data_IF_566147013298
#
_entry.id   IF_566147013298
#
_cell.length_a   1.000
_cell.length_b   1.000
_cell.length_c   1.000
_cell.angle_alpha   90.00
_cell.angle_beta   90.00
_cell.angle_gamma   90.00
#
_symmetry.space_group_name_H-M   'P 1'
#
loop_
_entity.id
_entity.type
_entity.pdbx_description
1 polymer ?
#
# COMPACT_ATOMS: atom_id res chain seq x y z
N UNK A 1 8.75 2.36 -3.86
CA UNK A 1 9.35 3.37 -2.88
C UNK A 1 10.13 4.31 -3.45
N UNK A 2 11.41 4.08 -4.05
CA UNK A 2 11.74 5.38 -4.88
C UNK A 2 11.48 6.38 -5.66
N UNK A 3 9.87 6.42 -6.91
CA UNK A 3 9.45 7.19 -7.42
C UNK A 3 8.35 7.79 -6.31
N UNK A 4 7.76 8.13 -5.16
CA UNK A 4 6.70 8.74 -4.29
C UNK A 4 7.30 10.19 -4.39
N UNK A 5 5.84 10.56 -4.78
CA UNK A 5 5.68 11.81 -4.87
C UNK A 5 5.08 12.88 -3.62
N UNK A 6 3.64 12.12 -3.18
CA UNK A 6 3.39 12.08 -2.10
C UNK A 6 2.82 11.18 -0.99
N UNK A 7 1.99 11.01 -0.05
CA UNK A 7 1.12 10.51 0.75
C UNK A 7 -0.45 10.33 0.42
N UNK A 8 -1.10 9.57 0.11
CA UNK A 8 -2.65 9.91 0.13
C UNK A 8 -3.69 9.43 1.21
N UNK A 9 -4.63 10.30 1.79
CA UNK A 9 -5.57 10.58 3.03
C UNK A 9 -7.05 10.30 2.04
N UNK A 10 -7.57 9.69 3.29
CA UNK A 10 -8.96 10.20 3.06
C UNK A 10 -9.29 11.25 4.02
N UNK A 11 -9.65 12.54 2.95
CA UNK A 11 -10.50 13.87 3.99
C UNK A 11 -11.24 13.83 5.26
N UNK A 12 -12.30 12.79 4.36
CA UNK A 12 -12.60 12.45 5.86
C UNK A 12 -13.58 10.63 6.30
N UNK A 13 -11.81 10.37 6.01
CA UNK A 13 -11.22 9.59 6.96
C UNK A 13 -11.01 9.78 8.43
N UNK A 14 -11.47 8.75 8.93
CA UNK A 14 -10.99 8.32 10.82
C UNK A 14 -9.92 7.95 11.05
N UNK A 15 -9.06 8.27 11.34
CA UNK A 15 -7.50 8.31 11.67
C UNK A 15 -7.13 8.47 13.01
N UNK A 16 -6.03 7.68 13.52
CA UNK A 16 -5.19 8.12 15.16
C UNK A 16 -4.02 7.84 15.11
N UNK A 17 -3.45 8.68 16.13
CA UNK A 17 -2.11 8.52 16.62
C UNK A 17 -1.94 7.43 17.54
N UNK A 18 -1.75 6.42 17.24
CA UNK A 18 -1.81 5.24 18.38
C UNK A 18 0.23 5.03 18.79
N UNK A 19 0.02 4.68 19.93
CA UNK A 19 1.49 4.36 20.22
C UNK A 19 1.77 3.01 20.12
N UNK A 20 3.05 2.99 19.59
CA UNK A 20 3.76 1.32 19.24
C UNK A 20 4.79 1.44 20.44
N UNK A 21 5.36 2.01 21.21
CA UNK A 21 6.25 1.45 22.20
C UNK A 21 6.63 3.40 22.74
N UNK A 22 7.19 3.10 23.73
CA UNK A 22 7.69 4.39 24.20
C UNK A 22 8.04 5.37 24.06
N UNK A 23 8.60 5.36 22.53
CA UNK A 23 9.20 6.57 21.51
C UNK A 23 8.46 6.83 20.12
N UNK A 24 7.30 6.05 19.69
CA UNK A 24 6.90 5.80 18.41
C UNK A 24 5.69 5.81 17.99
N UNK A 25 4.72 6.63 17.78
CA UNK A 25 3.70 6.85 17.77
C UNK A 25 2.87 6.67 15.58
N UNK A 26 2.45 5.65 15.59
CA UNK A 26 1.88 5.53 14.10
C UNK A 26 0.52 6.61 13.71
N UNK A 27 0.56 6.86 12.88
CA UNK A 27 -1.13 7.48 12.42
C UNK A 27 -1.50 6.73 11.42
N UNK A 28 -2.86 5.92 11.63
CA UNK A 28 -3.51 5.08 11.16
C UNK A 28 -4.73 5.01 11.38
N UNK A 29 -5.88 4.00 10.71
CA UNK A 29 -6.91 3.87 11.06
C UNK A 29 -7.29 3.08 12.52
N UNK A 30 -8.48 3.42 13.02
CA UNK A 30 -8.34 2.33 14.67
C UNK A 30 -8.08 0.66 13.79
N UNK A 31 -8.82 -0.04 12.65
CA UNK A 31 -8.79 -1.25 12.55
C UNK A 31 -7.34 -1.56 12.42
N UNK A 32 -6.32 -0.51 11.64
CA UNK A 32 -5.19 -1.35 11.22
C UNK A 32 -4.54 -1.08 13.16
N UNK A 33 -4.93 -0.34 13.64
CA UNK A 33 -3.96 -0.14 15.26
C UNK A 33 -4.47 -1.45 15.91
N UNK A 34 -5.70 -1.94 15.87
CA UNK A 34 -6.09 -2.91 16.39
C UNK A 34 -5.41 -4.52 15.97
N UNK A 35 -5.22 -4.82 14.67
CA UNK A 35 -4.70 -5.64 13.90
C UNK A 35 -2.68 -5.35 14.69
N UNK A 36 -2.59 -4.24 14.11
CA UNK A 36 -1.54 -4.15 14.73
C UNK A 36 -1.01 -4.78 16.34
N UNK A 37 -1.73 -4.44 17.06
CA UNK A 37 -1.63 -4.54 18.55
C UNK A 37 -1.67 -6.25 18.40
N UNK A 38 -2.61 -6.98 17.82
CA UNK A 38 -2.30 -8.38 17.83
C UNK A 38 -1.25 -9.22 17.10
N UNK A 39 -0.20 -8.25 16.59
CA UNK A 39 1.09 -8.66 15.58
C UNK A 39 1.87 -7.97 16.69
N UNK A 40 1.92 -7.76 18.18
CA UNK A 40 2.83 -7.20 18.94
C UNK A 40 3.53 -5.67 18.84
N UNK A 41 2.79 -4.81 17.70
CA UNK A 41 3.06 -3.62 17.47
C UNK A 41 2.07 -2.85 18.00
N UNK A 42 1.95 -2.57 19.35
CA UNK A 42 1.26 -2.09 20.60
C UNK A 42 2.15 -1.90 21.76
N UNK A 43 1.87 -0.72 22.72
CA UNK A 43 2.29 0.15 23.81
C UNK A 43 2.00 -1.37 24.89
N UNK A 44 0.38 -1.28 24.71
CA UNK A 44 -0.61 -2.53 26.03
C UNK A 44 -0.61 -3.71 24.88
N UNK A 45 0.01 -4.81 25.08
CA UNK A 45 -0.24 -6.68 23.98
C UNK A 45 -1.73 -6.08 23.73
N UNK A 46 -2.01 -6.40 22.71
CA UNK A 46 -3.10 -6.84 22.13
C UNK A 46 -4.69 -5.72 22.37
N UNK A 47 -3.88 -4.14 22.81
CA UNK A 47 -4.86 -3.03 23.29
C UNK A 47 -3.86 -1.93 22.05
N UNK A 48 -4.72 -1.33 21.53
CA UNK A 48 -4.66 -0.46 20.86
C UNK A 48 -4.42 0.78 21.75
N UNK A 49 -3.36 1.88 22.03
CA UNK A 49 -3.49 2.80 22.86
C UNK A 49 -3.52 4.31 21.68
N UNK A 50 -4.64 4.78 22.14
CA UNK A 50 -4.85 6.17 20.61
C UNK A 50 -4.50 8.01 22.13
N UNK A 51 -3.45 8.04 21.15
CA UNK A 51 -3.14 9.60 21.92
C UNK A 51 -4.31 10.95 21.43
N UNK A 52 -4.68 10.62 20.13
CA UNK A 52 -5.71 11.75 19.46
C UNK A 52 -5.97 10.82 18.54
N UNK A 53 -7.73 11.22 18.11
CA UNK A 53 -8.72 11.05 17.62
C UNK A 53 -8.41 12.07 16.26
N UNK A 54 -7.66 12.03 15.06
CA UNK A 54 -7.65 12.84 13.79
C UNK A 54 -8.63 12.05 12.63
N UNK A 55 -8.86 13.20 11.97
CA UNK A 55 -9.59 13.10 10.09
C UNK A 55 -8.33 13.04 9.43
N UNK A 56 -8.61 12.89 8.26
CA UNK A 56 -8.05 13.39 7.20
C UNK A 56 -7.55 14.22 6.74
N UNK A 57 -8.48 15.01 7.08
CA UNK A 57 -8.24 16.72 6.73
C UNK A 57 -6.97 17.39 7.01
N UNK A 58 -7.06 16.98 9.15
CA UNK A 58 -6.00 17.30 9.70
C UNK A 58 -4.70 16.62 9.32
N UNK A 59 -3.94 15.39 8.57
CA UNK A 59 -3.52 15.24 8.25
C UNK A 59 -2.22 15.79 6.40
N UNK A 60 -3.68 16.67 6.00
CA UNK A 60 -3.44 17.27 4.95
C UNK A 60 -2.48 18.19 4.67
N UNK A 61 -1.05 18.07 3.82
CA UNK A 61 -0.31 19.36 3.74
C UNK A 61 0.98 18.28 4.88
N UNK A 62 0.75 17.94 5.44
CA UNK A 62 1.88 17.17 6.33
C UNK A 62 3.47 17.24 5.64
N UNK A 63 4.14 17.56 6.17
CA UNK A 63 5.45 17.07 4.94
C UNK A 63 6.23 15.58 5.38
N UNK A 64 6.39 15.38 5.11
CA UNK A 64 7.10 13.51 4.82
C UNK A 64 8.05 13.06 4.52
N UNK A 65 9.09 12.44 5.39
CA UNK A 65 10.10 11.90 4.45
C UNK A 65 9.69 10.43 4.65
N UNK A 66 9.88 9.68 3.39
CA UNK A 66 9.09 8.39 3.32
C UNK A 66 11.11 7.61 2.55
N UNK A 67 11.29 6.70 3.31
CA UNK A 67 12.27 5.74 3.31
C UNK A 67 12.28 5.88 2.21
N UNK A 68 13.57 5.65 1.11
CA UNK A 68 14.12 5.46 -0.54
C UNK A 68 14.09 6.88 -0.99
N UNK A 69 12.80 7.40 -1.13
CA UNK A 69 12.17 8.26 -1.70
C UNK A 69 13.63 9.30 -2.52
N UNK A 70 13.66 9.92 -3.54
CA UNK A 70 14.07 10.64 -4.32
C UNK A 70 13.78 12.43 -3.65
N UNK A 71 12.74 12.33 -3.69
CA UNK A 71 12.24 13.32 -3.08
C UNK A 71 12.50 12.98 -1.84
N UNK A 72 13.05 14.26 -1.19
CA UNK A 72 13.81 14.49 0.54
C UNK A 72 12.38 14.84 1.23
N UNK A 73 11.66 15.59 0.92
CA UNK A 73 10.29 16.00 1.04
C UNK A 73 8.81 15.52 0.68
N UNK A 74 7.85 14.93 0.88
CA UNK A 74 6.84 14.94 0.40
C UNK A 74 5.65 15.26 1.13
N UNK A 75 4.25 15.42 0.57
CA UNK A 75 3.17 15.83 1.58
C UNK A 75 2.56 14.75 1.21
N UNK A 76 1.25 14.74 2.71
CA UNK A 76 -0.15 13.95 2.70
C UNK A 76 -0.48 14.96 1.84
N UNK A 77 -1.06 14.18 0.70
CA UNK A 77 -2.64 14.46 -0.40
C UNK A 77 -4.28 14.19 -0.36
N UNK A 78 -4.62 14.56 -0.70
CA UNK A 78 -6.07 14.31 -0.61
C UNK A 78 -6.55 13.18 -1.89
N UNK A 79 -6.97 12.10 -1.18
CA UNK A 79 -7.34 11.00 -2.59
C UNK A 79 -8.82 10.27 -1.92
N UNK A 80 -9.92 10.67 -2.66
CA UNK A 80 -11.45 10.28 -2.20
C UNK A 80 -11.68 8.60 -2.39
N UNK A 81 -11.07 8.07 -3.11
CA UNK A 81 -11.26 6.43 -3.82
C UNK A 81 -9.99 5.75 -2.39
N UNK A 82 -9.91 6.27 -1.45
CA UNK A 82 -8.92 5.36 -0.30
C UNK A 82 -10.51 4.56 0.43
N UNK A 83 -9.92 3.41 0.10
CA UNK A 83 -10.73 2.69 1.42
C UNK A 83 -10.14 2.14 2.76
N UNK A 84 -10.91 2.88 3.80
CA UNK A 84 -10.10 2.75 4.99
C UNK A 84 -10.29 1.50 5.86
N UNK A 85 -11.20 0.57 5.23
CA UNK A 85 -11.02 -0.56 5.91
C UNK A 85 -10.54 -1.57 5.10
N UNK A 86 -9.18 -1.22 4.54
CA UNK A 86 -8.11 -1.85 4.05
C UNK A 86 -7.10 -1.17 4.10
N UNK A 87 -5.93 -1.92 4.33
CA UNK A 87 -4.84 -1.30 4.59
C UNK A 87 -4.48 -0.68 6.18
N UNK A 88 -3.52 0.75 6.18
CA UNK A 88 -4.01 1.21 7.15
C UNK A 88 -4.59 2.46 7.07
N UNK A 89 -5.16 2.58 5.72
CA UNK A 89 -6.20 3.96 5.50
C UNK A 89 -5.35 4.87 4.82
N UNK A 90 -4.03 4.84 4.98
CA UNK A 90 -2.97 5.94 4.10
C UNK A 90 -1.77 5.17 3.23
N UNK A 91 -2.27 5.63 1.81
CA UNK A 91 -1.43 4.97 0.72
C UNK A 91 -0.03 5.78 0.68
N UNK A 92 0.83 5.05 -0.14
CA UNK A 92 1.74 5.77 -0.76
C UNK A 92 1.59 5.97 -1.98
N UNK A 93 2.09 7.46 -2.43
CA UNK A 93 1.79 7.13 -4.15
C UNK A 93 2.95 7.41 -5.18
N UNK A 94 2.79 6.35 -6.02
CA UNK A 94 4.15 6.22 -7.01
C UNK A 94 3.96 6.49 -8.71
N UNK A 95 3.19 7.72 -8.66
CA UNK A 95 2.60 8.00 -10.45
C UNK A 95 2.94 7.25 -11.70
N UNK A 96 4.60 6.99 -11.32
CA UNK A 96 5.09 6.20 -12.48
C UNK A 96 4.13 4.90 -12.93
N UNK A 97 4.11 4.08 -11.88
CA UNK A 97 4.04 2.52 -11.96
C UNK A 97 2.22 2.37 -11.30
N UNK A 98 1.61 3.07 -10.65
CA UNK A 98 0.19 2.74 -10.01
C UNK A 98 -0.58 3.98 -10.93
N UNK A 99 -1.55 3.29 -11.51
CA UNK A 99 -2.75 4.64 -12.37
C UNK A 99 -3.34 5.08 -11.64
N UNK A 100 -4.07 4.61 -10.53
CA UNK A 100 -4.81 5.40 -9.33
C UNK A 100 -4.15 6.97 -8.93
N UNK A 101 -2.74 6.22 -8.62
CA UNK A 101 -1.77 7.73 -8.21
C UNK A 101 -1.70 8.58 -9.15
N UNK A 102 -1.07 8.39 -10.51
CA UNK A 102 -1.34 9.27 -11.74
C UNK A 102 -2.06 10.13 -11.77
N UNK A 103 -3.81 9.55 -11.80
CA UNK A 103 -4.90 10.29 -11.96
C UNK A 103 -5.23 11.15 -10.47
N UNK A 104 -4.77 10.77 -9.72
CA UNK A 104 -5.15 11.54 -8.52
C UNK A 104 -4.27 12.71 -8.45
N UNK A 105 -2.86 12.52 -8.95
CA UNK A 105 -1.69 13.89 -8.91
C UNK A 105 -2.40 14.43 -10.26
N UNK A 106 -2.83 13.88 -11.03
CA UNK A 106 -3.33 14.94 -12.35
C UNK A 106 -4.48 15.90 -11.85
N UNK A 107 -4.99 14.89 -11.39
CA UNK A 107 -6.31 15.78 -10.98
C UNK A 107 -6.02 17.16 -10.26
N UNK A 108 -5.42 16.74 -9.11
CA UNK A 108 -4.68 18.03 -8.26
C UNK A 108 -3.69 18.61 -9.33
N UNK A 109 -2.90 18.55 -9.70
CA UNK A 109 -2.32 19.38 -10.74
C UNK A 109 -3.02 20.19 -11.88
N UNK A 110 -3.92 19.63 -12.21
CA UNK A 110 -5.06 19.99 -13.23
C UNK A 110 -6.31 21.08 -12.66
N UNK A 111 -6.78 20.71 -11.57
CA UNK A 111 -7.75 21.57 -10.62
C UNK A 111 -7.78 22.15 -9.75
N UNK A 112 -7.57 23.37 -9.93
CA UNK A 112 -6.47 24.51 -9.00
C UNK A 112 -8.58 24.50 -7.69
N UNK A 113 -9.55 24.08 -8.49
CA UNK A 113 -10.82 24.62 -7.46
C UNK A 113 -10.61 23.01 -6.63
N UNK A 114 -10.54 21.80 -6.83
CA UNK A 114 -9.92 20.83 -5.92
C UNK A 114 -8.67 20.73 -4.98
N UNK A 115 -7.95 21.83 -5.59
CA UNK A 115 -6.96 21.99 -4.29
C UNK A 115 -6.96 22.99 -3.04
N UNK A 116 -8.04 24.15 -3.78
CA UNK A 116 -8.73 24.79 -2.89
C UNK A 116 -9.48 24.51 -2.03
N UNK A 117 -10.40 23.69 -2.45
CA UNK A 117 -11.57 22.81 -1.63
C UNK A 117 -11.06 22.16 -0.47
N UNK A 118 -9.71 21.37 -0.29
CA UNK A 118 -8.62 20.64 0.78
C UNK A 118 -7.63 21.60 1.12
N UNK A 119 -7.87 23.25 0.48
CA UNK A 119 -6.40 23.25 1.52
C UNK A 119 -5.25 23.29 0.71
N UNK A 120 -4.90 22.57 -0.08
CA UNK A 120 -3.86 21.83 -0.57
C UNK A 120 -3.01 23.14 -1.39
N UNK A 121 -1.61 23.49 -0.96
CA UNK A 121 -1.13 24.42 -1.64
C UNK A 121 -0.28 24.00 -2.91
N UNK A 122 -0.16 24.73 -3.74
CA UNK A 122 0.89 24.53 -4.94
C UNK A 122 1.88 24.23 -4.49
N UNK A 123 2.69 24.51 -3.71
CA UNK A 123 3.88 23.97 -3.62
C UNK A 123 3.83 22.46 -2.99
N UNK A 124 3.10 21.72 -2.41
CA UNK A 124 2.62 20.51 -2.06
C UNK A 124 2.62 19.88 -3.13
N UNK A 125 2.45 19.94 -4.40
CA UNK A 125 1.81 19.25 -5.47
C UNK A 125 2.65 19.79 -7.59
N UNK A 126 2.62 20.87 -7.00
CA UNK A 126 3.42 21.63 -8.23
C UNK A 126 4.72 20.93 -9.33
N UNK A 127 5.77 21.31 -7.42
CA UNK A 127 6.84 20.63 -8.07
C UNK A 127 7.60 19.34 -8.35
N UNK A 128 6.36 18.23 -7.81
CA UNK A 128 6.61 16.91 -8.20
C UNK A 128 6.37 16.18 -8.97
N UNK A 129 7.53 16.28 -10.15
CA UNK A 129 7.26 15.64 -10.98
C UNK A 129 6.87 13.73 -11.54
N UNK A 130 6.70 13.33 -12.51
CA UNK A 130 6.84 12.13 -12.07
C UNK A 130 8.13 10.82 -12.38
N UNK A 131 8.66 10.18 -10.99
CA UNK A 131 9.78 9.85 -11.31
C UNK A 131 9.97 7.90 -11.68
N UNK A 132 10.55 8.47 -13.16
CA UNK A 132 10.76 6.92 -13.23
C UNK A 132 11.56 5.74 -12.63
N UNK A 133 11.11 4.92 -12.34
CA UNK A 133 11.62 3.56 -11.55
C UNK A 133 11.59 1.83 -12.05
N UNK A 134 10.72 1.82 -12.86
CA UNK A 134 10.75 0.48 -13.29
C UNK A 134 10.33 0.91 -15.04
N UNK A 135 11.32 0.16 -15.92
CA UNK A 135 11.02 0.27 -17.49
C UNK A 135 10.17 -1.28 -17.76
N UNK A 136 8.92 -1.21 -17.71
CA UNK A 136 7.96 -2.01 -18.88
C UNK A 136 8.32 -1.75 -19.88
N UNK A 137 8.81 -3.13 -21.27
CA UNK A 137 9.17 -3.34 -22.06
C UNK A 137 7.62 -2.91 -23.09
N UNK A 138 6.60 -3.35 -22.71
CA UNK A 138 5.40 -2.84 -23.41
C UNK A 138 4.92 -1.34 -22.97
N UNK A 139 5.33 -1.15 -21.82
CA UNK A 139 4.46 0.18 -21.54
C UNK A 139 5.86 1.41 -21.17
N UNK A 140 7.17 1.28 -21.45
CA UNK A 140 7.79 2.05 -21.17
C UNK A 140 8.25 2.40 -19.42
N UNK A 141 8.75 3.50 -19.30
CA UNK A 141 9.39 3.73 -17.94
C UNK A 141 8.90 4.59 -16.91
N UNK A 142 7.20 5.27 -17.46
CA UNK A 142 5.77 5.56 -16.92
C UNK A 142 4.80 4.71 -17.42
N UNK A 143 5.08 3.74 -17.15
CA UNK A 143 4.21 2.37 -17.47
C UNK A 143 2.34 3.20 -17.25
N UNK A 144 2.15 3.89 -15.72
CA UNK A 144 0.79 3.92 -15.46
C UNK A 144 0.68 5.14 -16.31
N UNK A 145 0.99 6.36 -16.61
CA UNK A 145 1.08 7.66 -17.15
C UNK A 145 0.55 7.04 -18.93
N UNK A 146 1.19 5.88 -19.24
CA UNK A 146 0.97 5.48 -21.23
C UNK A 146 -0.43 4.53 -20.94
N UNK A 147 -0.84 3.67 -19.59
CA UNK A 147 -1.74 3.51 -20.00
C UNK A 147 -3.05 3.46 -19.60
N UNK A 148 -2.75 4.75 -18.82
CA UNK A 148 -4.07 5.42 -18.58
C UNK A 148 -4.32 6.56 -19.27
N UNK A 149 -3.32 7.21 -21.00
CA UNK A 149 -3.55 7.90 -21.74
C UNK A 149 -4.23 7.09 -22.77
N UNK A 150 -3.62 5.79 -22.77
CA UNK A 150 -4.21 4.50 -24.65
C UNK A 150 -5.82 4.59 -24.10
N UNK A 151 -5.65 4.18 -22.31
CA UNK A 151 -7.72 3.73 -22.07
C UNK A 151 -8.33 4.94 -21.86
N UNK A 152 -7.91 6.28 -22.41
CA UNK A 152 -8.57 7.34 -22.17
C UNK A 152 -8.99 7.86 -20.70
N UNK A 153 -8.76 7.60 -19.40
CA UNK A 153 -8.53 7.86 -18.28
C UNK A 153 -9.07 9.29 -18.06
N UNK A 154 -9.91 10.15 -17.41
CA UNK A 154 -9.91 11.58 -17.31
C UNK A 154 -9.94 11.81 -16.27
N UNK A 155 -10.29 11.16 -14.96
CA UNK A 155 -10.50 11.20 -13.56
C UNK A 155 -10.04 10.19 -12.50
N UNK A 156 -10.07 10.35 -11.59
CA UNK A 156 -9.53 9.41 -10.50
C UNK A 156 -10.91 8.39 -10.30
N UNK A 157 -11.94 8.83 -10.53
CA UNK A 157 -13.49 8.67 -10.58
C UNK A 157 -13.97 7.26 -11.69
N UNK A 158 -12.93 6.76 -12.84
CA UNK A 158 -13.54 6.26 -13.38
C UNK A 158 -12.93 4.32 -13.38
N UNK A 159 -13.24 4.52 -12.29
CA UNK A 159 -12.89 2.95 -11.53
C UNK A 159 -12.49 1.93 -12.04
N UNK A 160 -13.48 1.44 -13.62
CA UNK A 160 -13.85 0.22 -13.84
C UNK A 160 -12.76 0.44 -14.78
N UNK A 161 -12.08 1.60 -15.49
CA UNK A 161 -10.93 1.58 -16.31
C UNK A 161 -9.95 1.88 -15.42
N UNK A 162 -9.97 2.12 -13.83
CA UNK A 162 -8.38 2.30 -13.41
C UNK A 162 -8.26 0.56 -13.22
N UNK A 163 -9.02 0.41 -12.81
CA UNK A 163 -8.88 -1.23 -11.95
C UNK A 163 -8.53 -2.05 -13.38
N UNK A 164 -9.08 -1.82 -14.72
CA UNK A 164 -8.37 -2.74 -15.98
C UNK A 164 -6.86 -1.98 -15.97
N UNK A 165 -6.60 -0.96 -15.92
CA UNK A 165 -5.05 -0.16 -15.94
C UNK A 165 -4.16 -0.59 -15.08
N UNK A 166 -4.57 -1.00 -13.75
CA UNK A 166 -4.03 -1.89 -12.60
C UNK A 166 -3.63 -2.80 -12.97
N UNK A 167 -4.43 -3.68 -13.32
CA UNK A 167 -4.47 -5.26 -13.54
C UNK A 167 -3.13 -5.50 -14.87
N UNK A 168 -3.27 -4.33 -15.48
CA UNK A 168 -2.47 -4.44 -16.75
C UNK A 168 -1.14 -4.31 -16.12
N UNK A 169 -0.92 -2.96 -15.60
CA UNK A 169 0.61 -2.51 -15.16
C UNK A 169 1.33 -3.34 -14.13
N UNK A 170 0.18 -3.96 -13.11
CA UNK A 170 0.89 -4.42 -11.89
C UNK A 170 1.95 -6.40 -12.67
N UNK A 171 0.65 -6.76 -13.11
CA UNK A 171 1.11 -7.97 -13.58
C UNK A 171 2.82 -7.62 -14.46
N UNK A 172 2.50 -7.18 -15.11
CA UNK A 172 3.44 -6.83 -16.07
C UNK A 172 4.61 -6.26 -15.43
N UNK A 173 4.54 -5.52 -14.58
CA UNK A 173 5.64 -4.36 -13.95
C UNK A 173 6.49 -5.62 -13.18
N UNK A 174 5.31 -6.51 -12.17
CA UNK A 174 6.31 -7.56 -11.55
C UNK A 174 6.95 -9.25 -12.23
N UNK A 175 6.79 -9.20 -13.52
CA UNK A 175 6.50 -10.55 -13.88
C UNK A 175 7.73 -9.76 -14.96
N UNK A 176 8.14 -8.57 -15.89
CA UNK A 176 8.83 -8.03 -17.21
C UNK A 176 9.55 -7.17 -17.00
N UNK A 177 9.33 -6.23 -15.33
CA UNK A 177 9.55 -4.73 -14.98
C UNK A 177 11.18 -4.78 -14.69
N UNK A 178 11.93 -4.23 -15.27
CA UNK A 178 13.39 -4.17 -15.12
C UNK A 178 13.29 -2.60 -13.80
N UNK A 179 14.46 -3.14 -13.27
CA UNK A 179 14.32 -1.45 -11.95
C UNK A 179 15.11 -0.41 -12.66
N UNK A 180 15.17 0.73 -12.58
CA UNK A 180 15.78 1.75 -13.10
C UNK A 180 16.39 2.71 -12.37
N UNK A 181 16.07 2.56 -10.90
CA UNK A 181 16.77 3.37 -10.07
C UNK A 181 17.17 2.53 -8.81
N UNK A 182 18.16 3.30 -7.84
CA UNK A 182 18.80 2.87 -6.81
C UNK A 182 19.81 1.31 -6.53
N UNK A 183 20.04 0.48 -5.68
CA UNK A 183 21.03 -0.27 -5.73
C UNK A 183 20.38 -1.45 -6.56
N UNK A 184 19.54 -1.50 -6.99
CA UNK A 184 19.32 -2.48 -7.96
C UNK A 184 18.68 -2.52 -9.42
N UNK A 185 19.39 -1.44 -9.78
CA UNK A 185 19.19 -0.64 -11.28
C UNK A 185 20.07 -1.90 -11.68
N UNK A 186 19.24 -2.24 -13.17
CA UNK A 186 19.29 -2.87 -14.00
C UNK A 186 18.84 -4.22 -13.83
N UNK A 187 17.68 -4.92 -12.69
CA UNK A 187 17.49 -6.07 -12.14
C UNK A 187 16.05 -6.36 -12.08
N UNK A 188 15.80 -7.67 -12.23
CA UNK A 188 14.14 -7.93 -12.30
C UNK A 188 13.49 -7.34 -11.07
N UNK A 189 12.16 -6.69 -11.28
CA UNK A 189 11.48 -6.21 -9.94
C UNK A 189 11.20 -7.00 -9.13
N UNK A 190 10.98 -9.11 -9.70
CA UNK A 190 10.46 -10.01 -9.27
C UNK A 190 11.75 -9.99 -7.54
N UNK A 191 13.07 -9.85 -8.38
CA UNK A 191 14.23 -9.95 -7.40
C UNK A 191 14.47 -9.02 -6.55
N UNK A 192 14.38 -7.91 -7.01
CA UNK A 192 14.61 -6.52 -5.80
C UNK A 192 13.43 -6.49 -5.00
N UNK A 193 12.71 -6.94 -5.19
CA UNK A 193 11.22 -6.80 -4.57
C UNK A 193 11.32 -7.03 -3.22
N UNK A 194 12.01 -8.26 -3.18
CA UNK A 194 12.18 -9.23 -1.76
C UNK A 194 13.82 -8.74 -1.05
N UNK A 195 14.20 -8.40 -1.69
CA UNK A 195 16.02 -7.86 -1.06
C UNK A 195 15.35 -6.46 -0.23
N UNK A 196 14.51 -5.91 -1.48
CA UNK A 196 14.12 -4.21 -0.92
C UNK A 196 13.66 -4.11 0.47
N UNK A 197 12.71 -5.30 0.35
CA UNK A 197 11.59 -5.69 1.97
C UNK A 197 12.19 -5.71 2.47
N UNK A 198 13.47 -7.12 2.84
CA UNK A 198 14.46 -6.94 3.64
C UNK A 198 15.37 -5.48 4.22
N UNK A 199 15.51 -5.29 3.48
CA UNK A 199 16.65 -3.93 3.72
C UNK A 199 16.12 -2.98 4.52
N UNK A 200 14.40 -2.68 4.24
CA UNK A 200 13.41 -1.64 4.80
C UNK A 200 13.34 -1.96 6.39
N UNK A 201 12.96 -3.33 6.54
CA UNK A 201 12.92 -4.09 7.82
C UNK A 201 13.74 -3.68 8.65
N UNK A 202 15.03 -4.17 8.16
CA UNK A 202 16.04 -5.00 9.15
C UNK A 202 16.49 -2.96 9.11
N UNK A 203 16.56 -1.71 8.26
CA UNK A 203 16.95 -0.68 8.65
C UNK A 203 15.85 -0.07 9.81
N UNK A 204 14.48 -0.55 10.08
CA UNK A 204 13.69 -0.02 10.55
C UNK A 204 12.62 1.22 9.99
N UNK A 205 12.77 1.11 8.82
CA UNK A 205 11.83 1.92 7.91
C UNK A 205 10.28 1.41 7.27
N UNK A 206 10.44 0.03 7.80
CA UNK A 206 9.06 -0.45 7.67
C UNK A 206 9.18 -1.94 8.62
N UNK A 207 7.88 -2.28 8.81
CA UNK A 207 7.46 -3.47 9.37
C UNK A 207 6.43 -4.12 8.50
N UNK A 208 6.53 -5.34 8.83
CA UNK A 208 5.26 -7.02 8.38
C UNK A 208 4.16 -6.13 9.15
N UNK A 209 3.29 -5.96 8.57
CA UNK A 209 2.06 -6.05 8.41
C UNK A 209 0.79 -7.03 7.49
N UNK A 210 0.48 -7.96 8.44
CA UNK A 210 -0.86 -8.50 8.32
C UNK A 210 -2.05 -8.52 8.18
N UNK A 211 -3.14 -8.57 7.43
CA UNK A 211 -4.51 -8.55 7.67
C UNK A 211 -5.47 -9.59 6.50
N UNK A 212 -6.40 -9.59 7.00
CA UNK A 212 -7.32 -10.89 6.23
C UNK A 212 -7.64 -10.20 4.86
N UNK A 213 -7.64 -10.47 4.17
CA UNK A 213 -7.92 -10.19 2.90
C UNK A 213 -9.61 -9.91 2.44
N UNK A 214 -10.31 -10.52 3.18
CA UNK A 214 -11.43 -10.11 3.15
C UNK A 214 -11.87 -10.14 4.57
N UNK A 215 -13.13 -9.20 4.39
CA UNK A 215 -13.98 -9.16 6.39
C UNK A 215 -14.92 -10.44 6.57
N UNK A 216 -13.97 -10.96 7.48
CA UNK A 216 -14.19 -12.12 8.44
C UNK A 216 -14.58 -11.74 9.93
N UNK A 217 -15.61 -12.59 9.71
CA UNK A 217 -16.45 -12.22 11.52
C UNK A 217 -16.98 -13.68 12.00
N UNK A 218 -16.25 -13.34 13.23
CA UNK A 218 -16.61 -14.75 14.20
C UNK A 218 -18.33 -14.97 14.27
N UNK A 219 -18.19 -16.14 15.22
CA UNK A 219 -19.84 -16.29 15.48
C UNK A 219 -20.01 -15.49 16.23
N UNK A 220 -19.30 -14.84 17.78
CA UNK A 220 -19.54 -13.51 18.24
C UNK A 220 -20.20 -12.38 17.55
N UNK A 221 -19.90 -12.03 15.83
CA UNK A 221 -20.25 -11.30 15.38
C UNK A 221 -19.11 -10.21 15.38
N UNK A 222 -17.72 -10.43 16.14
CA UNK A 222 -16.62 -10.06 16.00
C UNK A 222 -16.21 -9.79 14.98
N UNK A 223 -15.31 -8.70 14.78
CA UNK A 223 -14.42 -8.59 13.21
C UNK A 223 -13.22 -9.15 13.41
N UNK A 224 -12.96 -10.27 12.52
CA UNK A 224 -11.01 -10.80 13.34
C UNK A 224 -10.85 -10.60 12.26
N UNK A 225 -9.24 -10.05 13.07
CA UNK A 225 -7.79 -9.90 13.14
C UNK A 225 -6.96 -10.98 12.65
N UNK A 226 -6.06 -10.69 11.79
CA UNK A 226 -4.44 -11.45 12.20
C UNK A 226 -3.53 -11.53 13.28
N UNK A 227 -3.47 -11.97 13.91
CA UNK A 227 -2.85 -12.60 15.46
C UNK A 227 -1.84 -12.96 15.33
N UNK A 228 -0.71 -12.74 15.73
CA UNK A 228 0.75 -13.60 15.92
C UNK A 228 0.30 -14.24 17.30
N UNK A 229 0.21 -15.28 17.51
CA UNK A 229 0.24 -15.51 18.85
C UNK A 229 0.70 -17.83 18.43
N UNK A 230 1.43 -17.13 20.37
CA UNK A 230 1.64 -18.91 20.57
C UNK A 230 0.66 -20.07 20.07
N UNK A 231 0.83 -21.06 19.34
CA UNK A 231 -0.66 -21.67 19.06
C UNK A 231 0.23 -22.92 18.53
N UNK A 232 -0.36 -24.30 19.03
CA UNK A 232 -0.32 -25.80 18.30
C UNK A 232 -0.63 -25.82 16.94
N UNK A 233 0.19 -26.06 15.99
CA UNK A 233 -1.18 -25.75 14.67
C UNK A 233 -0.25 -27.56 13.62
N UNK A 234 -0.65 -27.75 12.87
CA UNK A 234 -0.53 -29.39 12.09
C UNK A 234 0.20 -28.44 10.92
N UNK A 235 1.63 -29.30 10.50
CA UNK A 235 2.59 -28.43 9.39
C UNK A 235 2.30 -29.25 7.94
N UNK A 236 1.01 -28.78 7.43
CA UNK A 236 0.97 -29.90 6.26
C UNK A 236 1.41 -29.35 5.02
N UNK A 237 2.29 -28.00 5.06
CA UNK A 237 3.28 -27.82 4.35
C UNK A 237 4.28 -28.35 4.10
N UNK A 238 4.95 -29.15 4.90
CA UNK A 238 5.81 -30.26 4.93
C UNK A 238 6.03 -31.08 3.83
N UNK A 239 6.83 -31.03 2.73
CA UNK A 239 6.76 -31.83 1.56
C UNK A 239 6.97 -33.10 2.39
N UNK A 240 7.10 -34.10 2.82
CA UNK A 240 6.76 -35.00 3.14
C UNK A 240 4.52 -35.45 3.48
N UNK A 241 4.64 -34.47 4.03
CA UNK A 241 3.56 -34.23 4.07
C UNK A 241 2.35 -34.33 2.62
N UNK A 242 2.65 -33.46 2.24
CA UNK A 242 2.11 -33.25 0.69
C UNK A 242 2.54 -34.26 -0.29
N UNK A 243 3.26 -34.85 -0.15
CA UNK A 243 3.76 -36.13 -1.18
C UNK A 243 2.35 -37.62 -0.78
N UNK A 244 2.42 -37.27 0.50
CA UNK A 244 1.63 -38.03 1.04
C UNK A 244 -0.18 -37.94 1.15
N UNK A 245 -0.32 -36.55 0.96
CA UNK A 245 -1.63 -36.26 0.94
C UNK A 245 -1.87 -36.29 -0.87
N UNK A 246 -1.14 -35.70 -1.03
CA UNK A 246 -1.51 -35.85 -2.56
C UNK A 246 -1.36 -37.28 -3.18
N UNK A 247 -0.29 -38.20 -2.95
CA UNK A 247 -0.47 -39.72 -3.21
C UNK A 247 -1.94 -39.93 -2.73
N UNK A 248 -2.39 -39.59 -1.40
CA UNK A 248 -4.23 -40.43 -0.98
C UNK A 248 -4.81 -39.86 -2.03
N UNK A 249 -4.67 -38.05 -2.80
CA UNK A 249 -6.26 -37.71 -3.15
C UNK A 249 -5.87 -38.29 -4.46
N UNK A 250 -5.42 -38.37 -5.25
CA UNK A 250 -4.86 -39.34 -6.78
C UNK A 250 -5.66 -40.84 -6.22
N UNK A 251 -5.25 -41.15 -5.45
CA UNK A 251 -6.17 -42.80 -5.21
C UNK A 251 -7.49 -42.93 -4.55
N UNK A 252 -7.57 -41.76 -4.37
CA UNK A 252 -9.36 -41.27 -4.52
C UNK A 252 -9.92 -41.03 -5.57
N UNK A 253 -10.37 -41.52 -6.91
CA UNK A 253 -11.35 -41.04 -7.87
C UNK A 253 -12.08 -40.44 -7.05
N UNK A 254 -11.70 -38.64 -7.30
CA UNK A 254 -13.24 -37.70 -7.17
C UNK A 254 -14.29 -37.77 -8.13
N UNK A 255 -15.26 -38.45 -7.70
CA UNK A 255 -16.25 -38.40 -8.61
C UNK A 255 -17.19 -36.92 -8.81
N UNK A 256 -17.11 -36.52 -9.44
CA UNK A 256 -17.35 -35.01 -9.76
C UNK A 256 -19.15 -35.46 -10.31
#
# INVERSE_FOLDING_TARGET
MYGQTNAWVLPDGKYGAFEINDTDVFVLTQRAALNLAYQEYSRVPEKPTCLVELTGYDLIGLPLKSPLALNQIIYALPMLTILTDKGTGIVTSVPSDAPDDFMALHDLKSKPAFRSKYGVRDEWVMPFEIIPIIDIPEFGDKAAEKVCVDLKIKSQNDREKLAEAKRLTYLKGFTEGTMLVGEFNGRKVQEAKALLRSKLIEAGDAIMYSEPEKRVVSRSGDECVVACTEQWYITYGEAECEKTGSGVLIQHELLF
#
